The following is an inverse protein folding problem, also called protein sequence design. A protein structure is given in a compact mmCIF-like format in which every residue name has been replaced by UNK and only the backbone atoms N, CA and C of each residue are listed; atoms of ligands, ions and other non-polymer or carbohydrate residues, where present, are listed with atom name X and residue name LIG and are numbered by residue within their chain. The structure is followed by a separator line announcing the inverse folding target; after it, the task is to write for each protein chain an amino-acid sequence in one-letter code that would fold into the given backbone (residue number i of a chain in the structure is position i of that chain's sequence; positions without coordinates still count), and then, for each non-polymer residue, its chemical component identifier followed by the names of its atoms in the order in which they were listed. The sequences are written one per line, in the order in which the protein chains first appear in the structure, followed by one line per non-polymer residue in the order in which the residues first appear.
data_IF_291243789151
#
_entry.id   IF_291243789151
#
_cell.length_a   1.000
_cell.length_b   1.000
_cell.length_c   1.000
_cell.angle_alpha   90.00
_cell.angle_beta   90.00
_cell.angle_gamma   90.00
#
_symmetry.space_group_name_H-M   'P 1'
#
loop_
_entity.id
_entity.type
_entity.pdbx_description
1 polymer ?
#
# COMPACT_ATOMS: atom_id res chain seq x y z
N UNK A 1 -9.89 26.05 8.40
CA UNK A 1 -9.70 24.56 7.59
C UNK A 1 -9.25 24.07 8.96
N UNK A 2 -9.79 22.68 9.28
CA UNK A 2 -9.51 22.00 9.87
C UNK A 2 -8.12 21.49 9.87
N UNK A 3 -7.05 21.25 10.55
CA UNK A 3 -6.02 20.56 10.86
C UNK A 3 -5.66 19.24 10.15
N UNK A 4 -5.23 18.88 9.32
CA UNK A 4 -5.07 17.05 9.29
C UNK A 4 -3.76 16.62 10.47
N UNK A 5 -4.33 16.32 11.15
CA UNK A 5 -3.85 15.77 12.09
C UNK A 5 -2.71 14.36 12.52
N UNK A 6 -2.78 13.67 11.63
CA UNK A 6 -2.15 12.37 11.21
C UNK A 6 -2.26 12.29 9.82
N UNK A 7 -1.89 11.32 8.86
CA UNK A 7 -1.20 10.90 7.66
C UNK A 7 -0.98 9.54 7.54
N UNK A 8 -1.48 8.54 7.11
CA UNK A 8 -0.90 7.54 7.14
C UNK A 8 -1.24 6.51 5.53
N UNK A 9 -0.19 6.47 4.75
CA UNK A 9 -0.13 5.34 3.62
C UNK A 9 -0.82 4.05 3.80
N UNK A 10 -1.57 3.97 3.54
CA UNK A 10 -1.71 2.18 3.15
C UNK A 10 -1.79 1.69 2.41
N UNK A 11 -1.95 0.27 2.12
CA UNK A 11 -1.59 -0.79 1.23
C UNK A 11 -3.32 -0.76 0.26
N UNK A 12 -3.07 -1.03 -0.81
CA UNK A 12 -4.17 -1.79 -1.55
C UNK A 12 -5.12 -2.73 -0.89
N UNK A 13 -4.52 -3.65 -0.29
CA UNK A 13 -5.18 -4.70 0.28
C UNK A 13 -5.88 -4.17 2.01
N UNK A 14 -5.27 -3.12 2.46
CA UNK A 14 -6.05 -2.57 3.76
C UNK A 14 -6.99 -1.74 3.15
N UNK A 15 -7.03 -0.69 2.11
CA UNK A 15 -8.09 -0.16 1.44
C UNK A 15 -9.59 -1.06 1.10
N UNK A 16 -9.02 -2.10 0.59
CA UNK A 16 -9.74 -3.20 0.61
C UNK A 16 -10.74 -3.27 2.01
N UNK A 17 -9.98 -4.09 3.16
CA UNK A 17 -10.44 -4.42 4.11
C UNK A 17 -11.42 -3.18 4.69
N UNK A 18 -10.81 -1.76 4.13
CA UNK A 18 -11.82 -1.18 4.71
C UNK A 18 -12.98 -0.56 4.28
N UNK A 19 -13.06 -0.66 3.06
CA UNK A 19 -14.00 -0.80 1.88
C UNK A 19 -15.45 -1.83 2.22
N UNK A 20 -14.86 -2.98 2.39
CA UNK A 20 -15.81 -4.36 2.26
C UNK A 20 -16.44 -4.20 4.13
N UNK A 21 -15.94 -3.32 4.80
CA UNK A 21 -16.94 -3.52 6.31
C UNK A 21 -18.22 -2.16 5.54
N UNK A 22 -17.65 -1.44 4.53
CA UNK A 22 -19.13 -0.41 4.09
C UNK A 22 -20.22 -0.74 3.38
N UNK A 23 -21.17 -0.78 3.62
CA UNK A 23 -22.57 -1.25 2.48
C UNK A 23 -22.31 -0.81 0.77
N UNK A 24 -21.94 -1.70 0.14
CA UNK A 24 -21.69 -0.82 -1.38
C UNK A 24 -23.20 -0.22 -1.53
N UNK A 25 -24.00 -0.25 -1.34
CA UNK A 25 -25.56 0.65 -1.45
C UNK A 25 -25.04 1.94 -0.66
N UNK A 26 -25.00 2.25 0.44
CA UNK A 26 -24.12 3.23 1.19
C UNK A 26 -23.31 4.18 0.04
N UNK A 27 -21.92 3.34 -0.88
CA UNK A 27 -20.97 4.05 -1.50
C UNK A 27 -21.06 5.19 -2.12
N UNK A 28 -20.65 6.35 -2.18
CA UNK A 28 -20.89 7.23 -3.61
C UNK A 28 -19.77 6.28 -4.45
N UNK A 29 -19.91 7.44 -5.69
CA UNK A 29 -19.27 7.06 -7.30
C UNK A 29 -17.77 6.58 -7.10
N UNK A 30 -17.45 8.15 -6.14
CA UNK A 30 -15.89 7.40 -5.98
C UNK A 30 -15.40 6.41 -4.81
N UNK A 31 -16.04 6.35 -4.35
CA UNK A 31 -15.58 5.11 -3.32
C UNK A 31 -16.67 3.72 -3.96
N UNK A 32 -17.26 3.57 -4.79
CA UNK A 32 -17.63 2.52 -5.42
C UNK A 32 -16.44 1.82 -6.64
N UNK A 33 -16.01 2.93 -6.98
CA UNK A 33 -14.64 2.91 -8.18
C UNK A 33 -13.39 2.62 -7.67
N UNK A 34 -13.54 2.88 -6.89
CA UNK A 34 -12.44 2.75 -5.61
C UNK A 34 -12.50 1.42 -5.34
N UNK A 35 -13.65 0.64 -4.49
CA UNK A 35 -13.78 -0.54 -4.33
C UNK A 35 -14.06 -1.58 -5.47
N UNK A 36 -14.31 -1.03 -6.56
CA UNK A 36 -14.25 -2.32 -7.51
C UNK A 36 -12.53 -2.39 -8.16
N UNK A 37 -11.76 -1.22 -7.66
CA UNK A 37 -10.66 -1.40 -8.24
C UNK A 37 -9.82 -2.23 -7.53
N UNK A 38 -9.52 -1.88 -6.13
CA UNK A 38 -8.89 -2.93 -5.16
C UNK A 38 -9.53 -4.33 -4.82
N UNK A 39 -10.71 -4.33 -5.47
CA UNK A 39 -11.33 -6.12 -5.58
C UNK A 39 -10.58 -6.52 -6.75
N UNK A 40 -10.30 -5.91 -7.55
CA UNK A 40 -9.64 -6.50 -8.69
C UNK A 40 -8.40 -6.64 -8.57
N UNK A 41 -7.28 -6.26 -8.01
CA UNK A 41 -5.86 -5.61 -8.49
C UNK A 41 -5.75 -5.97 -6.72
N UNK A 42 -6.26 -6.45 -5.81
CA UNK A 42 -5.26 -7.01 -4.48
C UNK A 42 -4.62 -8.84 -4.51
N UNK A 43 -4.05 -8.75 -4.41
CA UNK A 43 -3.08 -9.78 -4.44
C UNK A 43 -2.85 -10.94 -2.99
N UNK A 44 -3.60 -10.05 -1.92
CA UNK A 44 -2.51 -10.71 -0.48
C UNK A 44 -3.55 -10.08 0.52
N UNK A 45 -3.41 -10.94 1.13
CA UNK A 45 -4.44 -10.67 2.47
C UNK A 45 -4.04 -9.56 3.01
N UNK A 46 -4.89 -8.74 3.63
CA UNK A 46 -4.75 -7.18 4.43
C UNK A 46 -3.65 -7.42 5.77
N UNK A 47 -4.08 -8.51 6.56
CA UNK A 47 -2.70 -8.91 7.54
C UNK A 47 -1.52 -8.94 7.12
N UNK A 48 -1.40 -9.79 5.66
CA UNK A 48 -0.14 -10.20 5.18
C UNK A 48 0.31 -8.80 4.63
N UNK A 49 -0.54 -7.86 4.08
CA UNK A 49 0.28 -7.18 3.39
C UNK A 49 0.37 -5.73 4.76
N UNK A 50 -0.12 -5.65 5.91
CA UNK A 50 0.42 -4.71 6.86
C UNK A 50 1.33 -5.12 7.36
N UNK A 51 1.93 -6.61 7.88
CA UNK A 51 2.94 -7.05 8.55
C UNK A 51 4.15 -6.97 7.62
N UNK A 52 3.97 -7.14 6.51
CA UNK A 52 5.24 -6.61 4.79
C UNK A 52 5.34 -5.33 5.07
N UNK A 53 4.39 -4.28 5.54
CA UNK A 53 4.66 -3.07 4.99
C UNK A 53 5.62 -2.60 6.27
N UNK A 54 5.35 -3.04 7.49
CA UNK A 54 5.79 -2.92 8.73
C UNK A 54 7.06 -3.54 8.81
N UNK A 55 7.41 -4.71 8.60
CA UNK A 55 8.88 -4.94 8.09
C UNK A 55 9.49 -3.91 7.23
N UNK A 56 9.29 -4.05 6.22
CA UNK A 56 9.77 -2.61 5.10
C UNK A 56 10.06 -1.56 5.89
N UNK A 57 9.54 -0.58 6.55
CA UNK A 57 9.92 0.59 6.89
C UNK A 57 10.73 0.26 8.14
N UNK A 58 10.79 -1.12 9.08
CA UNK A 58 11.49 -1.24 10.11
C UNK A 58 12.83 -1.89 10.02
N UNK A 59 12.78 -2.64 8.73
CA UNK A 59 14.29 -3.80 8.52
C UNK A 59 14.72 -2.58 6.80
N UNK A 60 14.59 -2.04 6.46
CA UNK A 60 15.23 -1.52 4.94
C UNK A 60 14.72 -0.11 4.83
N UNK A 61 14.57 0.55 5.86
CA UNK A 61 14.74 1.86 6.50
C UNK A 61 13.86 2.70 4.98
N UNK A 62 12.48 2.15 4.89
CA UNK A 62 11.84 2.43 3.66
C UNK A 62 10.83 3.69 4.28
N UNK A 63 10.77 4.77 3.41
CA UNK A 63 9.20 5.33 3.66
C UNK A 63 8.06 4.74 3.62
N UNK A 64 7.01 5.35 4.51
CA UNK A 64 5.45 4.47 4.56
C UNK A 64 5.00 4.43 3.69
N UNK A 65 4.82 5.44 2.31
CA UNK A 65 4.43 5.39 0.96
C UNK A 65 5.26 3.94 0.27
N UNK A 66 7.19 4.67 -0.12
CA UNK A 66 7.22 3.47 -0.27
C UNK A 66 7.04 1.90 -0.10
N UNK A 67 7.00 1.70 1.03
CA UNK A 67 6.59 0.23 1.51
C UNK A 67 5.37 -0.02 1.38
N UNK A 68 4.47 0.76 1.02
CA UNK A 68 3.26 0.63 0.73
C UNK A 68 2.90 -0.12 -0.80
N UNK A 69 3.80 0.82 -1.44
CA UNK A 69 4.05 0.59 -2.96
C UNK A 69 4.88 -0.89 -3.14
N UNK A 70 5.69 -0.84 -2.72
CA UNK A 70 6.23 -2.23 -2.85
C UNK A 70 5.10 -3.57 -2.43
N UNK A 71 4.52 -3.30 -1.39
CA UNK A 71 3.14 -4.06 -1.44
C UNK A 71 2.50 -4.13 -1.99
N UNK A 72 1.87 -3.21 -2.63
CA UNK A 72 0.93 -2.97 -3.90
C UNK A 72 1.42 -3.60 -5.38
N UNK A 73 2.56 -3.58 -6.03
CA UNK A 73 3.02 -3.99 -6.47
C UNK A 73 3.83 -5.17 -6.83
N UNK A 74 4.30 -5.96 -5.54
CA UNK A 74 5.18 -6.78 -5.34
C UNK A 74 5.94 -7.00 -6.86
N UNK A 75 7.06 -6.51 -6.66
CA UNK A 75 8.30 -6.46 -7.39
C UNK A 75 8.64 -7.83 -7.41
N UNK A 76 8.79 -8.83 -8.13
CA UNK A 76 9.78 -10.14 -8.52
C UNK A 76 11.12 -10.11 -9.30
N UNK A 77 11.23 -9.16 -10.16
CA UNK A 77 12.76 -8.75 -10.06
C UNK A 77 13.74 -7.79 -9.34
N UNK A 78 15.37 -7.42 -9.73
CA UNK A 78 15.88 -5.86 -8.80
C UNK A 78 15.52 -5.15 -10.13
N UNK A 79 15.39 -5.29 -11.14
CA UNK A 79 14.74 -3.84 -12.06
C UNK A 79 13.77 -3.39 -11.62
N UNK A 80 12.50 -4.57 -11.20
CA UNK A 80 10.88 -3.37 -10.79
C UNK A 80 10.90 -3.05 -9.65
N UNK A 81 11.90 -3.90 -8.13
CA UNK A 81 12.23 -3.21 -7.48
C UNK A 81 13.16 -1.77 -7.33
N UNK A 82 14.12 -1.42 -7.65
CA UNK A 82 14.77 -0.62 -8.60
C UNK A 82 13.75 0.59 -9.09
N UNK A 83 12.64 0.45 -9.81
CA UNK A 83 11.91 1.80 -10.08
C UNK A 83 10.81 2.52 -8.85
N UNK A 84 10.93 1.43 -7.89
CA UNK A 84 10.11 2.16 -6.55
C UNK A 84 10.73 2.90 -5.49
N UNK A 85 12.26 2.20 -5.79
CA UNK A 85 13.07 2.55 -4.58
C UNK A 85 14.18 3.57 -5.28
N UNK A 86 13.87 4.81 -5.99
CA UNK A 86 14.60 6.06 -6.52
C UNK A 86 15.27 6.89 -5.08
N UNK A 87 15.74 6.21 -3.71
CA UNK A 87 17.07 6.01 -2.93
C UNK A 87 17.59 4.89 -3.58
N UNK A 88 18.70 5.03 -4.56
CA UNK A 88 19.96 3.92 -5.26
C UNK A 88 20.95 3.94 -4.11
N UNK A 89 21.27 4.44 -3.00
CA UNK A 89 21.53 4.18 -1.83
C UNK A 89 20.95 3.35 -0.90
N UNK A 90 19.94 3.10 -0.42
CA UNK A 90 19.10 2.15 0.42
C UNK A 90 19.28 0.88 0.49
N UNK A 91 19.12 0.14 -1.15
CA UNK A 91 18.81 -1.36 -1.03
C UNK A 91 19.64 -2.02 -2.01
N UNK A 92 21.19 -1.13 -2.38
CA UNK A 92 22.14 -1.25 -3.16
C UNK A 92 23.63 -1.58 -2.60
N UNK A 93 23.92 -1.00 -1.51
CA UNK A 93 24.91 -1.24 -0.51
C UNK A 93 25.37 -1.81 0.51
N UNK A 94 24.88 -3.46 0.47
CA UNK A 94 25.16 -4.51 0.74
C UNK A 94 25.93 -5.79 0.17
#
# INVERSE_FOLDING_TARGET
MEQVKTKKPISISEVKEILEKVDIESMDQIQRWTYDYVSKFVKIDPKVAKKMREQLIKECELTTEEAAEIVNIRPTTLAELRSFTFGWKKLILA
#
